data_IF_890918000801
#
_entry.id   IF_890918000801
#
_cell.length_a   1.000
_cell.length_b   1.000
_cell.length_c   1.000
_cell.angle_alpha   90.00
_cell.angle_beta   90.00
_cell.angle_gamma   90.00
#
_symmetry.space_group_name_H-M   'P 1'
#
loop_
_entity.id
_entity.type
_entity.pdbx_description
1 polymer ?
#
# COMPACT_ATOMS: atom_id res chain seq x y z
N UNK A 1 -25.62 -35.27 -42.63
CA UNK A 1 -25.69 -35.42 -41.56
C UNK A 1 -24.90 -35.55 -39.91
N UNK A 2 -24.58 -34.27 -39.25
CA UNK A 2 -23.56 -34.08 -38.54
C UNK A 2 -23.85 -34.74 -37.38
N UNK A 3 -22.95 -36.15 -37.65
CA UNK A 3 -22.54 -37.00 -36.29
C UNK A 3 -22.51 -36.24 -34.68
N UNK A 4 -22.97 -35.69 -34.29
CA UNK A 4 -23.23 -34.77 -32.40
C UNK A 4 -22.37 -36.16 -31.91
N UNK A 5 -20.76 -36.73 -31.77
CA UNK A 5 -20.53 -37.25 -30.94
C UNK A 5 -20.67 -36.29 -29.17
N UNK A 6 -21.66 -36.53 -28.64
CA UNK A 6 -21.58 -36.50 -27.06
C UNK A 6 -20.31 -36.09 -26.79
N UNK A 7 -20.15 -35.52 -25.76
CA UNK A 7 -18.85 -35.54 -24.54
C UNK A 7 -19.54 -36.73 -23.27
N UNK A 8 -18.55 -37.78 -23.08
CA UNK A 8 -19.21 -38.65 -21.80
C UNK A 8 -18.79 -38.26 -20.78
N UNK A 9 -19.74 -39.05 -20.00
CA UNK A 9 -19.99 -38.77 -18.21
C UNK A 9 -18.61 -38.90 -17.42
N UNK A 10 -17.67 -39.73 -18.22
CA UNK A 10 -16.25 -40.15 -17.70
C UNK A 10 -15.24 -38.91 -17.95
N UNK A 11 -15.66 -38.42 -19.27
CA UNK A 11 -14.55 -37.26 -19.52
C UNK A 11 -15.11 -36.19 -18.86
N UNK A 12 -15.80 -35.67 -18.22
CA UNK A 12 -16.53 -34.85 -17.59
C UNK A 12 -16.21 -35.22 -16.16
N UNK A 13 -16.08 -36.25 -15.19
CA UNK A 13 -15.52 -36.50 -14.50
C UNK A 13 -14.14 -36.27 -14.09
N UNK A 14 -13.35 -36.81 -15.44
CA UNK A 14 -12.00 -35.91 -15.20
C UNK A 14 -11.46 -35.08 -15.63
N UNK A 15 -12.13 -34.53 -15.98
CA UNK A 15 -12.20 -32.84 -16.08
C UNK A 15 -11.90 -32.03 -14.57
N UNK A 16 -13.44 -32.87 -14.14
CA UNK A 16 -13.40 -32.17 -12.96
C UNK A 16 -12.53 -31.96 -12.01
N UNK A 17 -11.65 -33.57 -11.81
CA UNK A 17 -10.92 -34.23 -10.84
C UNK A 17 -9.50 -33.28 -10.55
N UNK A 18 -9.32 -33.30 -12.23
CA UNK A 18 -8.12 -32.53 -12.73
C UNK A 18 -8.24 -30.96 -11.92
N UNK A 19 -9.15 -30.16 -12.58
CA UNK A 19 -9.66 -28.95 -12.23
C UNK A 19 -9.67 -29.15 -10.23
N UNK A 20 -10.70 -29.87 -9.86
CA UNK A 20 -10.21 -29.69 -8.50
C UNK A 20 -8.67 -29.74 -7.89
N UNK A 21 -8.16 -30.44 -8.34
CA UNK A 21 -6.77 -30.54 -7.35
C UNK A 21 -5.59 -29.38 -8.43
N UNK A 22 -6.38 -28.87 -9.03
CA UNK A 22 -5.48 -27.59 -9.62
C UNK A 22 -5.99 -26.32 -8.69
N UNK A 23 -7.54 -26.36 -8.74
CA UNK A 23 -7.79 -25.27 -7.56
C UNK A 23 -6.97 -25.30 -6.31
N UNK A 24 -7.37 -26.69 -5.52
CA UNK A 24 -7.03 -26.59 -4.42
C UNK A 24 -5.38 -26.29 -3.97
N UNK A 25 -4.86 -26.80 -5.20
CA UNK A 25 -3.20 -25.67 -5.08
C UNK A 25 -2.94 -24.29 -5.68
N UNK A 26 -3.92 -23.71 -6.25
CA UNK A 26 -3.54 -22.84 -6.87
C UNK A 26 -4.59 -21.37 -6.26
N UNK A 27 -5.72 -22.27 -5.07
CA UNK A 27 -6.56 -20.71 -4.64
C UNK A 27 -5.37 -20.26 -3.39
N UNK A 28 -4.64 -21.09 -2.70
CA UNK A 28 -4.02 -20.54 -1.44
C UNK A 28 -2.81 -19.94 -1.61
N UNK A 29 -1.96 -20.27 -3.13
CA UNK A 29 -0.91 -19.33 -3.49
C UNK A 29 -1.75 -18.08 -3.98
N UNK A 30 -2.45 -18.64 -4.71
CA UNK A 30 -3.22 -16.96 -5.66
C UNK A 30 -3.41 -15.74 -4.41
N UNK A 31 -4.35 -16.31 -3.39
CA UNK A 31 -4.80 -15.21 -1.80
C UNK A 31 -3.20 -15.33 -1.34
N UNK A 32 -1.92 -15.87 -1.36
CA UNK A 32 -0.94 -15.43 -0.87
C UNK A 32 0.14 -14.12 -1.82
N UNK A 33 -0.03 -14.57 -3.14
CA UNK A 33 0.22 -13.31 -3.79
C UNK A 33 -0.32 -12.06 -3.58
N UNK A 34 -1.66 -12.25 -4.02
CA UNK A 34 -2.53 -11.36 -3.75
C UNK A 34 -2.31 -10.73 -2.36
N UNK A 35 -1.92 -11.13 -1.33
CA UNK A 35 -1.49 -9.89 -0.03
C UNK A 35 -0.28 -9.98 0.14
N UNK A 36 0.48 -10.27 -0.56
CA UNK A 36 1.99 -9.27 -0.70
C UNK A 36 2.26 -7.94 -1.95
N UNK A 37 1.26 -8.33 -2.85
CA UNK A 37 1.00 -7.87 -3.36
C UNK A 37 0.22 -5.96 -2.97
N UNK A 38 -0.58 -6.03 -1.93
CA UNK A 38 -1.17 -5.13 -1.20
C UNK A 38 -0.37 -4.72 -0.19
N UNK A 39 0.72 -5.52 0.29
CA UNK A 39 1.68 -5.23 1.24
C UNK A 39 2.63 -4.41 0.28
N UNK A 40 2.96 -4.78 -0.92
CA UNK A 40 3.90 -4.02 -1.43
C UNK A 40 3.64 -2.54 -1.87
N UNK A 41 2.52 -2.80 -2.34
CA UNK A 41 1.65 -1.29 -2.54
C UNK A 41 1.55 -0.48 -1.97
N UNK A 42 1.98 -0.68 -0.48
CA UNK A 42 1.86 0.11 0.87
C UNK A 42 2.94 0.26 1.28
N UNK A 43 4.49 -0.28 0.75
CA UNK A 43 5.47 -0.27 0.85
C UNK A 43 5.73 0.82 -0.03
N UNK A 44 5.43 0.61 -1.24
CA UNK A 44 5.54 1.88 -2.44
C UNK A 44 5.10 3.46 -2.40
N UNK A 45 3.91 3.31 -1.16
CA UNK A 45 3.20 4.81 -0.94
C UNK A 45 4.41 5.30 0.03
N UNK A 46 4.83 4.08 1.05
CA UNK A 46 5.67 4.95 2.12
C UNK A 46 6.98 5.57 1.40
N UNK A 47 7.41 5.01 0.50
CA UNK A 47 8.69 5.37 -0.66
C UNK A 47 8.36 6.53 -1.23
N UNK A 48 7.56 6.92 -1.99
CA UNK A 48 6.61 7.81 -2.34
C UNK A 48 6.66 9.44 -1.30
N UNK A 49 5.79 9.07 -0.28
CA UNK A 49 5.63 9.83 1.19
C UNK A 49 7.35 10.20 1.33
N UNK A 50 7.95 9.71 1.82
CA UNK A 50 9.35 9.82 2.06
C UNK A 50 10.17 10.86 0.91
N UNK A 51 10.00 10.64 -0.39
CA UNK A 51 10.22 11.86 -1.62
C UNK A 51 9.56 12.63 -1.29
N UNK A 52 8.56 12.79 -1.08
CA UNK A 52 7.29 14.10 -1.22
C UNK A 52 8.11 14.90 0.17
N UNK A 53 8.09 13.96 1.51
CA UNK A 53 8.87 15.05 2.39
C UNK A 53 10.02 15.32 2.39
N UNK A 54 11.11 15.10 1.62
CA UNK A 54 12.71 15.34 1.04
C UNK A 54 11.92 16.66 0.12
N UNK A 55 11.27 16.56 -0.60
CA UNK A 55 10.94 17.86 -1.71
C UNK A 55 9.99 18.96 -0.61
N UNK A 56 8.80 18.98 0.42
CA UNK A 56 8.91 19.70 1.43
C UNK A 56 9.92 20.36 2.54
N UNK A 57 10.86 19.31 2.71
CA UNK A 57 12.17 19.81 3.29
C UNK A 57 13.06 21.18 2.54
N UNK A 58 12.98 20.44 1.57
CA UNK A 58 13.68 21.43 0.63
C UNK A 58 13.05 22.40 0.18
N UNK A 59 11.78 22.76 -0.28
CA UNK A 59 10.88 24.03 -0.29
C UNK A 59 11.10 24.96 0.95
N UNK A 60 10.88 24.35 2.34
CA UNK A 60 10.96 24.68 3.25
C UNK A 60 11.88 25.90 3.61
N UNK A 61 13.31 25.12 3.04
CA UNK A 61 14.64 25.95 3.01
C UNK A 61 14.37 26.77 2.24
N UNK A 62 14.04 26.55 1.06
CA UNK A 62 14.19 27.88 0.01
C UNK A 62 13.66 28.89 0.49
N UNK A 63 12.14 28.87 1.17
CA UNK A 63 11.10 29.56 1.59
C UNK A 63 11.68 30.67 2.56
N UNK A 64 12.09 30.15 3.98
CA UNK A 64 12.73 30.77 5.39
C UNK A 64 13.84 30.87 5.47
N UNK A 65 14.83 30.11 4.32
CA UNK A 65 16.59 30.68 4.68
C UNK A 65 16.97 29.69 5.71
N UNK A 66 16.30 28.65 6.52
CA UNK A 66 16.17 28.06 7.32
C UNK A 66 15.98 27.29 7.75
N UNK A 67 16.54 25.80 7.78
CA UNK A 67 16.49 24.71 8.19
C UNK A 67 14.94 23.96 8.72
N UNK A 68 13.91 23.56 8.82
CA UNK A 68 12.99 22.94 9.91
C UNK A 68 13.67 22.53 10.92
N UNK A 69 13.25 22.71 12.18
CA UNK A 69 13.61 22.38 13.51
C UNK A 69 13.12 20.90 13.81
N UNK A 70 11.63 20.67 13.31
CA UNK A 70 11.31 19.62 13.74
C UNK A 70 10.28 19.26 12.89
N UNK A 71 10.12 17.76 12.30
CA UNK A 71 9.21 17.01 11.29
C UNK A 71 8.10 17.42 11.14
N UNK A 72 7.56 18.01 11.66
CA UNK A 72 6.01 18.27 12.19
C UNK A 72 5.99 19.42 11.47
N UNK A 73 7.29 20.77 10.94
CA UNK A 73 7.29 21.93 9.91
C UNK A 73 7.79 20.97 8.48
N UNK A 74 8.00 20.02 8.22
CA UNK A 74 8.35 19.27 6.95
C UNK A 74 6.91 19.00 6.52
N UNK A 75 6.11 18.48 7.63
CA UNK A 75 4.81 17.87 6.92
C UNK A 75 4.10 19.47 6.81
N UNK A 76 4.23 20.34 7.69
CA UNK A 76 3.31 21.31 7.07
C UNK A 76 3.78 22.46 5.85
N UNK A 77 5.05 21.85 5.36
CA UNK A 77 5.41 22.81 4.32
C UNK A 77 4.81 21.75 3.11
N UNK A 78 4.69 20.65 3.64
CA UNK A 78 3.76 19.68 3.02
C UNK A 78 2.20 20.26 2.12
N UNK A 79 2.08 21.21 3.22
CA UNK A 79 0.54 21.45 3.04
C UNK A 79 0.04 20.69 4.28
N UNK A 80 0.01 19.99 4.72
CA UNK A 80 -0.30 18.60 5.31
C UNK A 80 -0.23 18.93 6.84
N UNK A 81 -1.07 18.45 7.91
CA UNK A 81 -1.45 18.30 9.42
C UNK A 81 -0.86 16.67 10.09
N UNK A 82 -0.04 17.20 10.80
CA UNK A 82 0.63 15.98 11.48
C UNK A 82 -0.32 15.26 12.15
N UNK A 83 -0.12 14.10 12.22
CA UNK A 83 -1.21 13.11 13.04
C UNK A 83 -2.39 12.91 12.31
N UNK A 84 -2.64 14.05 11.32
CA UNK A 84 -3.90 13.69 10.72
C UNK A 84 -3.59 12.75 9.89
N UNK A 85 -4.85 11.49 9.98
CA UNK A 85 -4.81 10.71 8.43
C UNK A 85 -5.81 11.39 7.55
N UNK A 86 -4.80 11.39 6.23
CA UNK A 86 -4.78 12.12 5.25
C UNK A 86 -5.34 11.22 4.08
N UNK A 87 -6.77 11.36 3.10
CA UNK A 87 -6.36 10.49 1.95
C UNK A 87 -5.57 11.14 0.81
N UNK A 88 -4.11 10.54 1.04
CA UNK A 88 -3.17 11.28 0.63
C UNK A 88 -2.57 9.77 -0.18
N UNK A 89 -2.35 9.84 -1.60
CA UNK A 89 -1.75 8.91 -1.95
C UNK A 89 -2.55 8.60 -4.00
N UNK A 90 -1.82 7.48 -4.53
CA UNK A 90 -2.61 6.89 -5.42
C UNK A 90 -4.10 6.20 -5.58
N UNK A 91 -4.58 6.22 -4.28
CA UNK A 91 -6.03 4.82 -4.02
C UNK A 91 -6.25 5.61 -2.71
N UNK A 92 -7.47 7.10 -2.86
CA UNK A 92 -7.43 7.48 -1.96
C UNK A 92 -8.94 6.81 -0.71
N UNK A 93 -9.43 5.71 -1.79
CA UNK A 93 -10.52 4.93 -1.09
C UNK A 93 -9.65 3.75 -0.69
N UNK A 94 -8.96 2.80 -0.74
CA UNK A 94 -7.96 1.51 -0.24
C UNK A 94 -7.46 1.97 1.03
N UNK A 95 -6.44 2.77 1.30
CA UNK A 95 -5.57 3.16 2.27
C UNK A 95 -5.68 5.10 2.95
N UNK A 96 -5.32 4.69 3.81
CA UNK A 96 -5.06 6.48 4.53
C UNK A 96 -4.10 5.89 5.01
N UNK A 97 -3.05 7.18 4.89
CA UNK A 97 -1.73 7.90 5.02
C UNK A 97 -1.59 8.50 6.47
N UNK A 98 -1.17 8.21 7.39
CA UNK A 98 -0.61 8.96 8.62
C UNK A 98 0.87 9.26 8.96
N UNK A 99 0.96 10.79 8.81
CA UNK A 99 2.03 11.86 9.12
C UNK A 99 2.26 11.90 9.99
N UNK A 100 3.06 11.38 11.21
CA UNK A 100 3.57 11.61 12.92
C UNK A 100 5.21 12.22 12.65
N UNK A 101 4.81 13.87 13.27
CA UNK A 101 6.50 14.34 13.82
C UNK A 101 6.06 13.68 14.69
N UNK A 102 8.09 13.37 14.84
CA UNK A 102 8.41 13.23 16.20
C UNK A 102 10.39 13.18 15.82
N UNK A 103 10.29 14.98 16.92
CA UNK A 103 11.56 15.47 16.57
C UNK A 103 11.70 15.90 15.06
N UNK A 104 12.73 15.15 15.21
CA UNK A 104 14.00 15.63 13.39
C UNK A 104 13.35 14.42 12.62
N UNK A 105 12.22 13.45 13.06
CA UNK A 105 11.99 12.57 11.82
C UNK A 105 10.53 12.73 11.78
N UNK A 106 9.92 11.91 10.86
CA UNK A 106 8.84 11.53 10.22
C UNK A 106 8.18 10.38 10.63
N UNK A 107 7.40 10.00 10.84
CA UNK A 107 6.84 8.41 10.88
C UNK A 107 5.18 8.05 10.17
N UNK A 108 6.12 7.94 8.88
CA UNK A 108 4.86 7.34 7.66
C UNK A 108 4.12 6.42 8.33
N UNK A 109 2.66 6.01 8.29
CA UNK A 109 2.00 5.04 8.47
C UNK A 109 0.64 5.16 7.34
N UNK A 110 0.52 4.14 6.46
CA UNK A 110 -0.16 3.46 5.85
C UNK A 110 -1.04 2.10 6.33
N UNK A 111 -2.35 2.86 6.60
CA UNK A 111 -3.56 1.27 7.04
C UNK A 111 -4.23 1.18 5.96
N UNK A 112 -4.86 0.37 6.18
CA UNK A 112 -6.53 -0.05 5.32
C UNK A 112 -7.68 1.29 5.86
N UNK A 113 -8.33 1.79 4.68
CA UNK A 113 -9.19 2.44 4.83
C UNK A 113 -10.57 2.09 5.54
N UNK A 114 -10.90 2.15 6.65
CA UNK A 114 -12.19 1.86 6.96
C UNK A 114 -11.43 0.92 8.61
N UNK A 115 -10.62 0.97 9.10
CA UNK A 115 -10.30 0.12 10.52
C UNK A 115 -10.71 -1.24 10.51
N UNK A 116 -10.56 -2.14 9.24
CA UNK A 116 -11.14 -3.63 9.24
C UNK A 116 -9.47 -3.90 9.36
N UNK A 117 -9.60 -5.15 10.68
CA UNK A 117 -8.77 -5.32 11.52
C UNK A 117 -8.04 -6.19 10.62
N UNK A 118 -8.00 -6.05 8.88
CA UNK A 118 -7.32 -7.17 8.31
C UNK A 118 -6.19 -6.56 8.01
N UNK A 119 -4.57 -6.81 8.33
CA UNK A 119 -3.19 -6.21 7.94
C UNK A 119 -3.30 -5.86 6.65
N UNK A 120 -4.26 -5.83 5.48
CA UNK A 120 -4.13 -5.91 4.30
C UNK A 120 -3.58 -4.01 4.18
N UNK A 121 -3.07 -3.80 3.32
CA UNK A 121 -2.03 -2.70 3.03
C UNK A 121 -1.72 -1.89 3.79
N UNK A 122 -0.79 -2.54 4.94
CA UNK A 122 -0.58 -2.15 5.98
C UNK A 122 1.25 -2.13 6.01
N UNK A 123 1.44 -1.06 5.98
CA UNK A 123 3.18 -0.52 5.75
C UNK A 123 3.66 1.20 6.83
N UNK A 124 4.70 0.71 7.53
CA UNK A 124 5.34 2.14 8.22
C UNK A 124 6.41 2.19 7.73
N UNK A 125 7.15 3.61 7.39
CA UNK A 125 8.37 3.99 7.67
C UNK A 125 8.77 5.50 8.03
N UNK A 126 9.97 5.34 8.76
CA UNK A 126 9.97 6.68 9.31
C UNK A 126 11.13 6.92 7.92
N UNK A 127 11.15 8.50 8.10
CA UNK A 127 11.70 9.62 7.26
C UNK A 127 12.73 10.27 8.17
N UNK A 128 13.94 10.31 8.04
CA UNK A 128 14.65 11.62 8.97
C UNK A 128 14.98 12.73 7.96
N UNK A 129 15.20 13.89 8.91
CA UNK A 129 15.53 14.80 8.23
C UNK A 129 17.29 14.89 7.81
N UNK A 130 17.28 15.29 6.71
CA UNK A 130 18.67 15.30 6.14
C UNK A 130 19.51 16.39 7.03
N UNK A 131 20.51 15.87 7.39
CA UNK A 131 21.66 16.98 8.24
C UNK A 131 22.42 17.54 7.10
#
# INVERSE_FOLDING_TARGET
MINEKGFTLIEIIAVLVILGILAAVAVPRYMDVAAQAKISAARAEVAEMKSSLNMAYAKYFLSNGSVPSNGSQVIAAAGLTSGSAANIGTAPDVWNVTLTGSGTSVIITVNSYGATADNEYTATGTWNMPQ
#
